data_IF_607929078489
#
_entry.id   IF_607929078489
#
_cell.length_a   1.000
_cell.length_b   1.000
_cell.length_c   1.000
_cell.angle_alpha   90.00
_cell.angle_beta   90.00
_cell.angle_gamma   90.00
#
_symmetry.space_group_name_H-M   'P 1'
#
loop_
_entity.id
_entity.type
_entity.pdbx_description
1 polymer ?
#
# COMPACT_ATOMS: atom_id res chain seq x y z
N UNK A 1 61.44 -13.56 -108.55
CA UNK A 1 62.17 -14.45 -107.68
C UNK A 1 62.80 -14.13 -106.85
N UNK A 2 62.50 -13.99 -106.04
CA UNK A 2 63.23 -14.67 -104.63
C UNK A 2 64.44 -13.44 -104.63
N UNK A 3 64.97 -13.04 -103.16
CA UNK A 3 65.06 -13.77 -101.87
C UNK A 3 65.05 -12.66 -100.31
N UNK A 4 64.82 -13.73 -99.35
CA UNK A 4 64.12 -13.23 -98.01
C UNK A 4 65.55 -13.45 -97.75
N UNK A 5 66.68 -12.43 -96.92
CA UNK A 5 67.67 -13.11 -96.14
C UNK A 5 67.10 -11.79 -94.94
N UNK A 6 66.30 -11.95 -93.63
CA UNK A 6 67.30 -12.60 -93.25
C UNK A 6 68.66 -12.16 -92.22
N UNK A 7 68.81 -11.36 -91.72
CA UNK A 7 69.70 -10.94 -90.42
C UNK A 7 69.65 -11.45 -89.57
N UNK A 8 69.26 -12.65 -88.89
CA UNK A 8 69.89 -12.90 -87.51
C UNK A 8 71.22 -12.90 -87.07
N UNK A 9 70.97 -11.09 -86.08
CA UNK A 9 71.67 -11.03 -84.95
C UNK A 9 71.67 -12.37 -84.89
N UNK A 10 72.77 -13.41 -84.65
CA UNK A 10 73.42 -14.11 -83.95
C UNK A 10 74.71 -13.95 -83.49
N UNK A 11 75.22 -13.32 -82.80
CA UNK A 11 76.64 -13.51 -82.27
C UNK A 11 76.44 -12.50 -80.92
N UNK A 12 77.28 -12.79 -79.25
CA UNK A 12 77.46 -14.29 -79.12
C UNK A 12 77.54 -13.66 -77.93
N UNK A 13 77.37 -14.69 -76.56
CA UNK A 13 77.42 -14.85 -75.33
C UNK A 13 77.93 -13.55 -74.58
N UNK A 14 77.12 -12.98 -73.99
CA UNK A 14 76.54 -12.45 -72.86
C UNK A 14 75.88 -13.25 -71.75
N UNK A 15 76.34 -13.34 -70.36
CA UNK A 15 75.71 -14.40 -69.35
C UNK A 15 74.04 -13.87 -69.31
N UNK A 16 73.30 -14.88 -68.83
CA UNK A 16 72.27 -14.49 -68.89
C UNK A 16 71.47 -12.99 -67.76
N UNK A 17 72.86 -12.76 -67.18
CA UNK A 17 73.11 -11.14 -66.51
C UNK A 17 73.27 -10.07 -66.98
N UNK A 18 73.89 -10.15 -68.30
CA UNK A 18 74.01 -9.09 -69.26
C UNK A 18 72.55 -8.32 -70.02
N UNK A 19 71.29 -9.29 -70.42
CA UNK A 19 70.38 -9.07 -70.72
C UNK A 19 69.28 -8.29 -69.61
N UNK A 20 69.06 -6.44 -70.37
CA UNK A 20 67.90 -5.80 -69.97
C UNK A 20 67.06 -6.04 -68.94
N UNK A 21 65.99 -7.51 -69.72
CA UNK A 21 64.96 -8.40 -70.01
C UNK A 21 65.03 -9.46 -68.63
N UNK A 22 66.15 -9.86 -68.30
CA UNK A 22 66.85 -10.27 -67.04
C UNK A 22 66.13 -9.58 -65.65
N UNK A 23 66.75 -8.35 -65.63
CA UNK A 23 66.62 -7.57 -64.65
C UNK A 23 65.07 -6.86 -64.39
N UNK A 24 64.18 -7.35 -65.74
CA UNK A 24 63.12 -7.01 -65.47
C UNK A 24 62.55 -7.54 -64.85
N UNK A 25 62.50 -8.90 -65.15
CA UNK A 25 61.92 -9.84 -64.60
C UNK A 25 62.14 -10.21 -63.30
N UNK A 26 63.17 -10.30 -62.66
CA UNK A 26 63.37 -9.93 -61.34
C UNK A 26 63.22 -9.09 -60.94
N UNK A 27 63.38 -8.10 -61.31
CA UNK A 27 62.17 -7.23 -60.31
C UNK A 27 60.88 -6.86 -60.58
N UNK A 28 59.87 -8.33 -61.55
CA UNK A 28 58.93 -8.32 -61.58
C UNK A 28 58.51 -8.94 -60.78
N UNK A 29 59.45 -10.00 -60.13
CA UNK A 29 59.21 -11.32 -59.38
C UNK A 29 59.07 -10.92 -57.87
N UNK A 30 60.16 -10.08 -57.50
CA UNK A 30 60.48 -8.93 -56.56
C UNK A 30 59.42 -8.36 -56.05
N UNK A 31 58.48 -7.42 -56.79
CA UNK A 31 57.36 -6.96 -56.90
C UNK A 31 56.36 -7.82 -56.44
N UNK A 32 56.12 -9.04 -57.46
CA UNK A 32 54.73 -9.90 -57.09
C UNK A 32 55.40 -10.42 -55.61
N UNK A 33 56.34 -10.81 -55.26
CA UNK A 33 56.21 -11.36 -54.17
C UNK A 33 55.74 -10.82 -53.00
N UNK A 34 56.23 -9.00 -53.20
CA UNK A 34 56.11 -8.03 -51.90
C UNK A 34 54.53 -7.91 -52.31
N UNK A 35 53.80 -7.30 -53.19
CA UNK A 35 52.48 -6.91 -53.22
C UNK A 35 51.64 -8.18 -53.45
N UNK A 36 52.05 -9.32 -53.81
CA UNK A 36 51.23 -10.93 -52.55
C UNK A 36 51.29 -10.78 -52.05
N UNK A 37 52.76 -10.40 -51.13
CA UNK A 37 51.98 -10.64 -49.42
C UNK A 37 51.48 -9.60 -48.95
N UNK A 38 50.88 -8.55 -49.18
CA UNK A 38 50.76 -7.31 -48.66
C UNK A 38 49.38 -7.69 -48.76
N UNK A 39 48.77 -7.71 -50.14
CA UNK A 39 47.12 -8.07 -50.70
C UNK A 39 46.61 -8.58 -49.77
N UNK A 40 47.09 -9.86 -50.16
CA UNK A 40 46.28 -11.25 -49.32
C UNK A 40 46.37 -11.31 -47.76
N UNK A 41 47.50 -10.47 -46.82
CA UNK A 41 47.40 -10.03 -45.37
C UNK A 41 46.16 -8.85 -45.32
N UNK A 42 45.91 -7.59 -46.13
CA UNK A 42 45.05 -6.80 -46.33
C UNK A 42 43.38 -7.27 -46.47
N UNK A 43 43.47 -8.47 -47.19
CA UNK A 43 42.39 -8.93 -47.45
C UNK A 43 41.87 -10.09 -46.61
N UNK A 44 42.46 -11.01 -45.98
CA UNK A 44 42.72 -11.52 -45.02
C UNK A 44 42.13 -10.74 -43.50
N UNK A 45 42.73 -9.68 -43.34
CA UNK A 45 42.61 -9.07 -41.99
C UNK A 45 40.90 -8.35 -42.19
N UNK A 46 40.74 -8.00 -43.19
CA UNK A 46 39.30 -7.22 -43.66
C UNK A 46 38.38 -8.21 -43.52
N UNK A 47 38.69 -9.29 -43.49
CA UNK A 47 37.57 -10.95 -43.44
C UNK A 47 37.11 -10.90 -42.09
N UNK A 48 38.61 -11.22 -41.29
CA UNK A 48 38.74 -11.17 -39.96
C UNK A 48 37.77 -10.32 -39.00
N UNK A 49 38.40 -8.42 -39.22
CA UNK A 49 37.26 -8.11 -38.60
C UNK A 49 36.15 -7.91 -39.19
N UNK A 50 35.54 -8.48 -40.20
CA UNK A 50 34.30 -8.42 -40.75
C UNK A 50 33.31 -9.70 -39.76
N UNK A 51 34.41 -10.78 -39.32
CA UNK A 51 33.45 -12.07 -38.74
C UNK A 51 33.81 -11.76 -37.34
N UNK A 52 34.62 -10.80 -36.74
CA UNK A 52 35.21 -10.50 -35.31
C UNK A 52 33.62 -9.30 -35.20
N UNK A 53 33.26 -8.77 -35.98
CA UNK A 53 32.22 -7.67 -36.27
C UNK A 53 31.12 -8.69 -35.54
N UNK A 54 30.51 -9.61 -36.41
CA UNK A 54 29.51 -10.44 -36.27
C UNK A 54 29.14 -11.12 -35.52
N UNK A 55 30.52 -11.66 -34.72
CA UNK A 55 30.52 -12.40 -33.63
C UNK A 55 30.03 -11.53 -32.46
N UNK A 56 30.48 -10.23 -32.57
CA UNK A 56 30.43 -9.61 -31.28
C UNK A 56 28.83 -9.10 -31.16
N UNK A 57 28.27 -8.77 -32.69
CA UNK A 57 26.59 -8.27 -33.03
C UNK A 57 25.64 -9.27 -32.46
N UNK A 58 26.59 -10.64 -33.27
CA UNK A 58 25.73 -11.91 -32.33
C UNK A 58 25.46 -12.04 -30.75
N UNK A 59 27.02 -11.96 -30.31
CA UNK A 59 26.64 -12.17 -28.94
C UNK A 59 26.06 -11.29 -27.91
N UNK A 60 25.77 -10.00 -28.44
CA UNK A 60 25.24 -8.42 -28.12
C UNK A 60 23.94 -8.34 -27.85
N UNK A 61 23.24 -9.46 -29.49
CA UNK A 61 21.64 -9.95 -29.73
C UNK A 61 21.47 -10.74 -28.98
N UNK A 62 22.08 -12.04 -28.53
CA UNK A 62 21.89 -13.34 -28.03
C UNK A 62 21.39 -12.39 -26.42
N UNK A 63 22.33 -11.50 -26.13
CA UNK A 63 22.64 -10.93 -24.57
C UNK A 63 21.28 -10.06 -24.25
N UNK A 64 21.12 -9.30 -25.00
CA UNK A 64 20.14 -8.32 -25.22
C UNK A 64 18.84 -9.29 -25.07
N UNK A 65 18.90 -10.26 -25.94
CA UNK A 65 17.36 -11.27 -25.76
C UNK A 65 17.41 -11.45 -24.86
N UNK A 66 18.01 -12.58 -24.00
CA UNK A 66 18.49 -13.17 -23.15
C UNK A 66 17.71 -12.14 -21.54
N UNK A 67 17.94 -10.78 -21.89
CA UNK A 67 18.19 -9.96 -20.90
C UNK A 67 16.27 -9.54 -20.59
N UNK A 68 15.89 -8.86 -22.45
CA UNK A 68 15.03 -9.00 -22.40
C UNK A 68 13.46 -10.03 -21.93
N UNK A 69 14.12 -11.83 -22.14
CA UNK A 69 12.91 -12.77 -21.58
C UNK A 69 13.34 -13.00 -20.13
N UNK A 70 14.19 -12.26 -19.65
CA UNK A 70 14.39 -12.41 -17.75
C UNK A 70 13.32 -11.23 -17.58
N UNK A 71 13.83 -10.32 -17.79
CA UNK A 71 12.85 -8.63 -18.13
C UNK A 71 11.15 -9.33 -17.83
N UNK A 72 11.08 -9.77 -18.87
CA UNK A 72 9.41 -10.71 -19.45
C UNK A 72 8.68 -11.54 -18.21
N UNK A 73 9.95 -12.65 -18.07
CA UNK A 73 9.41 -13.59 -16.64
C UNK A 73 9.45 -12.98 -15.42
N UNK A 74 9.75 -11.71 -15.08
CA UNK A 74 10.18 -11.27 -13.89
C UNK A 74 9.08 -10.30 -13.91
N UNK A 75 8.65 -9.79 -14.69
CA UNK A 75 7.21 -8.48 -14.80
C UNK A 75 5.77 -9.72 -14.42
N UNK A 76 6.11 -10.78 -15.70
CA UNK A 76 4.67 -11.84 -15.97
C UNK A 76 4.62 -12.35 -14.28
N UNK A 77 5.80 -12.66 -13.14
CA UNK A 77 5.80 -13.06 -11.61
C UNK A 77 5.32 -12.39 -10.92
N UNK A 78 5.62 -11.00 -11.48
CA UNK A 78 5.42 -9.87 -10.57
C UNK A 78 4.09 -9.13 -10.72
N UNK A 79 3.35 -9.26 -11.86
CA UNK A 79 1.66 -8.99 -11.97
C UNK A 79 1.31 -10.50 -11.48
N UNK A 80 1.86 -11.36 -11.18
CA UNK A 80 0.86 -12.54 -11.16
C UNK A 80 1.00 -12.61 -8.96
N UNK A 81 1.47 -11.92 -8.75
CA UNK A 81 1.91 -11.98 -7.13
C UNK A 81 1.56 -10.63 -7.11
N UNK A 82 1.39 -9.59 -7.60
CA UNK A 82 0.40 -8.40 -7.76
C UNK A 82 -0.98 -8.90 -7.43
N UNK A 83 -1.40 -9.19 -8.47
CA UNK A 83 -2.79 -9.97 -8.33
C UNK A 83 -3.13 -11.09 -7.28
N UNK A 84 -2.27 -11.63 -6.92
CA UNK A 84 -2.34 -12.92 -5.48
C UNK A 84 -2.73 -11.99 -4.07
N UNK A 85 -1.62 -10.61 -3.84
CA UNK A 85 -1.73 -9.81 -2.95
C UNK A 85 -3.26 -9.14 -2.61
N UNK A 86 -3.30 -8.49 -4.26
CA UNK A 86 -4.74 -8.01 -4.40
C UNK A 86 -6.18 -8.78 -3.98
N UNK A 87 -5.97 -9.88 -4.46
CA UNK A 87 -6.93 -11.00 -4.10
C UNK A 87 -6.85 -10.78 -2.14
N UNK A 88 -5.88 -10.89 -1.74
CA UNK A 88 -5.60 -11.30 -0.40
C UNK A 88 -5.85 -10.12 0.43
N UNK A 89 -5.18 -9.30 0.35
CA UNK A 89 -5.76 -7.62 0.53
C UNK A 89 -7.46 -6.99 0.79
N UNK A 90 -8.50 -7.67 -0.10
CA UNK A 90 -9.60 -8.12 -0.39
C UNK A 90 -10.54 -8.90 0.67
N UNK A 91 -9.66 -9.96 0.38
CA UNK A 91 -10.38 -10.67 1.46
C UNK A 91 -10.16 -10.77 2.70
N UNK A 92 -9.07 -10.07 3.36
CA UNK A 92 -8.45 -9.26 4.69
C UNK A 92 -9.43 -8.25 5.01
N UNK A 93 -9.54 -7.59 3.80
CA UNK A 93 -10.27 -6.24 4.59
C UNK A 93 -12.03 -6.71 4.46
N UNK A 94 -12.46 -7.74 3.81
CA UNK A 94 -13.77 -7.75 4.27
C UNK A 94 -13.89 -8.76 5.54
N UNK A 95 -12.81 -9.85 5.72
CA UNK A 95 -13.04 -10.32 7.16
C UNK A 95 -13.09 -9.27 8.12
N UNK A 96 -12.16 -8.63 7.89
CA UNK A 96 -12.04 -7.22 9.56
C UNK A 96 -13.17 -6.46 9.49
N UNK A 97 -13.65 -6.32 8.11
CA UNK A 97 -15.19 -5.26 8.08
C UNK A 97 -16.12 -5.99 8.51
N UNK A 98 -16.39 -7.30 8.43
CA UNK A 98 -17.41 -8.34 9.48
C UNK A 98 -16.79 -8.57 10.48
N UNK A 99 -15.73 -8.70 11.12
CA UNK A 99 -15.33 -8.89 12.95
C UNK A 99 -15.57 -7.22 12.93
N UNK A 100 -15.54 -5.96 12.64
CA UNK A 100 -15.61 -4.78 12.99
C UNK A 100 -17.60 -4.60 12.97
N UNK A 101 -18.05 -4.96 12.73
CA UNK A 101 -19.30 -5.55 12.08
C UNK A 101 -20.03 -5.61 13.39
N UNK A 102 -19.77 -7.06 13.83
CA UNK A 102 -20.15 -7.98 14.75
C UNK A 102 -19.72 -6.97 16.10
N UNK A 103 -18.13 -6.75 16.50
CA UNK A 103 -18.35 -6.27 17.42
C UNK A 103 -18.87 -4.92 17.63
N UNK A 104 -19.41 -3.69 17.09
CA UNK A 104 -19.87 -3.15 17.06
C UNK A 104 -21.46 -3.21 17.33
N UNK A 105 -21.89 -4.48 16.64
CA UNK A 105 -23.58 -4.48 17.19
C UNK A 105 -23.44 -5.26 19.00
N UNK A 106 -22.47 -6.12 19.02
CA UNK A 106 -22.33 -6.34 20.35
C UNK A 106 -22.20 -4.97 21.54
N UNK A 107 -21.34 -4.42 20.76
CA UNK A 107 -21.61 -2.83 21.75
C UNK A 107 -22.36 -2.07 21.74
N UNK A 108 -23.41 -2.09 20.47
CA UNK A 108 -24.31 -1.58 20.58
C UNK A 108 -26.01 -2.20 21.00
N UNK A 109 -25.94 -3.76 21.32
CA UNK A 109 -26.48 -3.81 22.23
C UNK A 109 -26.10 -3.81 23.79
N UNK A 110 -25.21 -4.04 24.34
CA UNK A 110 -24.82 -3.52 25.33
C UNK A 110 -25.01 -2.07 25.66
N UNK A 111 -24.61 -0.98 24.91
CA UNK A 111 -25.05 0.37 25.45
C UNK A 111 -26.63 0.29 25.32
N UNK A 112 -27.67 -0.43 24.53
CA UNK A 112 -28.54 0.17 24.89
C UNK A 112 -28.84 -0.92 26.18
N UNK A 113 -28.70 -1.67 26.47
CA UNK A 113 -29.00 -2.39 27.72
C UNK A 113 -28.72 -1.77 28.75
N UNK A 114 -27.56 -1.11 28.93
CA UNK A 114 -27.26 -0.39 30.07
C UNK A 114 -28.27 1.15 29.52
N UNK A 115 -28.29 2.05 28.59
CA UNK A 115 -29.22 2.92 28.91
C UNK A 115 -30.68 2.38 29.26
N UNK A 116 -31.29 1.06 29.15
CA UNK A 116 -32.65 0.75 29.04
C UNK A 116 -32.43 0.82 30.86
N UNK A 117 -31.37 0.10 31.35
CA UNK A 117 -31.19 0.32 32.92
C UNK A 117 -31.23 1.41 33.71
N UNK A 118 -30.48 2.36 33.08
CA UNK A 118 -30.49 3.97 33.22
C UNK A 118 -31.66 4.41 33.10
N UNK A 119 -32.79 4.40 32.25
CA UNK A 119 -33.87 4.95 32.20
C UNK A 119 -34.53 4.30 33.08
N UNK A 120 -34.76 3.12 33.45
CA UNK A 120 -35.67 1.92 34.86
C UNK A 120 -35.03 2.77 35.71
N UNK A 121 -33.99 3.10 36.34
CA UNK A 121 -33.39 3.51 37.01
C UNK A 121 -34.00 5.13 37.87
N UNK A 122 -33.62 5.61 36.53
CA UNK A 122 -34.38 6.99 36.35
C UNK A 122 -35.92 7.28 36.70
N UNK A 123 -36.52 6.30 36.22
CA UNK A 123 -38.18 6.58 36.50
C UNK A 123 -38.11 6.05 37.80
N UNK A 124 -37.37 5.21 38.57
CA UNK A 124 -38.07 4.40 39.78
C UNK A 124 -37.39 5.71 40.98
N UNK A 125 -36.74 6.79 40.63
CA UNK A 125 -36.02 7.31 40.89
C UNK A 125 -36.75 8.67 41.24
N UNK A 126 -37.51 9.33 40.01
CA UNK A 126 -38.70 10.05 39.39
C UNK A 126 -39.97 9.53 40.24
N UNK A 127 -40.34 8.24 40.40
CA UNK A 127 -41.77 7.56 41.35
C UNK A 127 -41.39 7.86 42.82
N UNK A 128 -40.57 7.39 43.21
CA UNK A 128 -40.14 7.65 44.64
C UNK A 128 -40.02 9.34 45.13
N UNK A 129 -39.50 10.02 44.11
CA UNK A 129 -39.59 11.52 44.40
C UNK A 129 -40.98 12.01 44.47
N UNK A 130 -41.83 11.49 43.58
CA UNK A 130 -43.13 11.87 43.05
C UNK A 130 -43.89 11.82 44.24
N UNK A 131 -43.76 10.28 44.54
CA UNK A 131 -44.10 9.63 46.20
C UNK A 131 -44.52 10.77 47.17
N UNK A 132 -42.63 11.13 47.54
CA UNK A 132 -42.69 11.98 48.73
C UNK A 132 -43.33 13.48 48.47
N UNK A 133 -43.04 13.80 47.31
CA UNK A 133 -43.97 15.42 47.21
C UNK A 133 -45.58 15.22 47.30
N UNK A 134 -46.38 13.97 46.78
CA UNK A 134 -47.41 13.68 47.33
C UNK A 134 -47.46 13.51 48.67
N UNK A 135 -46.85 12.95 49.62
CA UNK A 135 -47.34 12.55 51.05
C UNK A 135 -46.70 14.40 51.50
N UNK A 136 -45.70 14.82 50.89
CA UNK A 136 -45.80 16.21 51.67
C UNK A 136 -46.95 17.40 51.44
N UNK A 137 -47.16 17.37 49.93
CA UNK A 137 -48.73 17.64 49.82
C UNK A 137 -50.13 17.53 50.97
N UNK A 138 -50.25 16.36 51.04
CA UNK A 138 -51.25 15.30 52.21
C UNK A 138 -50.93 16.15 53.56
N UNK A 139 -49.79 15.90 53.90
CA UNK A 139 -49.26 16.73 55.17
C UNK A 139 -49.53 17.81 55.12
N UNK A 140 -49.03 19.18 54.24
CA UNK A 140 -49.34 20.40 54.53
C UNK A 140 -50.83 20.59 54.22
N UNK A 141 -51.64 19.57 53.70
CA UNK A 141 -53.24 20.04 53.43
C UNK A 141 -53.77 19.49 54.48
N UNK A 142 -53.34 18.51 55.16
CA UNK A 142 -54.16 18.21 56.86
C UNK A 142 -53.79 19.18 57.74
N UNK A 143 -52.46 19.66 57.66
CA UNK A 143 -52.15 20.67 58.65
C UNK A 143 -53.02 21.90 58.16
N UNK A 144 -52.96 22.51 57.09
CA UNK A 144 -53.40 23.78 56.67
C UNK A 144 -55.20 23.59 57.25
N UNK A 145 -55.75 22.15 56.99
CA UNK A 145 -57.49 21.55 57.47
C UNK A 145 -57.77 22.07 59.08
N UNK A 146 -56.16 21.42 59.69
CA UNK A 146 -56.60 21.88 61.29
C UNK A 146 -56.11 22.65 61.58
N UNK A 147 -55.50 23.73 61.04
CA UNK A 147 -55.39 25.13 61.52
C UNK A 147 -56.45 25.69 61.36
N UNK A 148 -57.33 25.77 60.10
CA UNK A 148 -58.42 25.99 59.99
C UNK A 148 -59.59 25.69 61.14
N UNK A 149 -60.03 24.51 61.76
CA UNK A 149 -60.89 23.48 62.25
C UNK A 149 -60.25 24.39 63.86
N UNK A 150 -58.96 24.35 64.31
CA UNK A 150 -58.72 24.58 65.57
C UNK A 150 -59.01 26.38 65.92
N UNK A 151 -59.06 26.91 64.63
CA UNK A 151 -59.53 28.59 64.66
C UNK A 151 -61.10 28.69 64.85
N UNK A 152 -61.78 27.80 64.45
CA UNK A 152 -62.94 27.62 64.41
C UNK A 152 -63.13 27.60 65.20
N UNK A 153 -62.62 26.51 66.19
CA UNK A 153 -63.07 25.71 67.38
C UNK A 153 -62.56 26.83 68.68
N UNK A 154 -61.38 27.88 68.47
CA UNK A 154 -60.61 28.62 69.35
C UNK A 154 -61.69 29.48 69.32
N UNK A 155 -62.34 30.22 68.15
CA UNK A 155 -63.25 31.25 68.14
C UNK A 155 -65.01 30.98 68.42
N UNK A 156 -65.43 29.46 68.92
CA UNK A 156 -66.55 29.58 69.72
C UNK A 156 -66.79 29.47 71.38
N UNK A 157 -65.19 30.03 71.74
CA UNK A 157 -65.44 29.42 73.15
C UNK A 157 -65.28 28.66 74.26
N UNK A 158 -64.65 27.87 73.52
CA UNK A 158 -63.63 26.47 74.09
C UNK A 158 -62.40 26.70 74.50
N UNK A 159 -62.04 27.68 74.09
CA UNK A 159 -60.30 28.42 74.81
C UNK A 159 -60.06 28.65 76.33
N UNK A 160 -61.38 28.46 77.32
CA UNK A 160 -61.00 28.73 78.06
C UNK A 160 -61.16 27.36 78.97
N UNK A 161 -61.56 26.67 78.62
CA UNK A 161 -62.00 25.03 79.49
C UNK A 161 -60.39 24.60 78.88
N UNK A 162 -59.97 24.44 77.53
CA UNK A 162 -58.68 24.11 77.13
C UNK A 162 -57.38 24.70 78.10
N UNK A 163 -57.59 25.73 78.27
CA UNK A 163 -56.63 26.68 79.15
C UNK A 163 -56.57 26.17 80.29
N UNK A 164 -57.68 26.11 81.01
CA UNK A 164 -58.07 25.34 82.19
C UNK A 164 -57.79 23.65 82.71
N UNK A 165 -57.81 22.85 81.47
CA UNK A 165 -57.59 21.94 81.40
C UNK A 165 -55.73 21.29 81.49
N UNK A 166 -55.21 22.49 80.75
CA UNK A 166 -53.57 22.46 80.61
C UNK A 166 -52.69 22.81 81.84
N UNK A 167 -54.05 23.85 82.26
CA UNK A 167 -53.50 24.15 83.76
C UNK A 167 -53.87 23.36 84.79
N UNK A 168 -54.20 22.25 84.57
CA UNK A 168 -54.44 20.88 85.21
C UNK A 168 -53.82 19.58 84.66
N UNK A 169 -53.49 19.87 83.88
CA UNK A 169 -52.27 18.43 83.43
C UNK A 169 -50.38 18.98 83.88
N UNK A 170 -50.56 20.38 83.63
CA UNK A 170 -48.86 21.03 84.48
C UNK A 170 -48.59 19.76 85.78
N UNK A 171 -49.35 20.26 86.29
CA UNK A 171 -48.39 19.28 88.00
C UNK A 171 -48.70 17.88 87.66
N UNK A 172 -49.22 17.03 86.61
CA UNK A 172 -49.11 16.01 85.98
C UNK A 172 -48.04 15.20 85.64
N UNK A 173 -47.13 16.81 84.87
CA UNK A 173 -46.12 16.24 83.72
C UNK A 173 -44.95 16.77 84.85
N UNK A 174 -44.99 17.47 86.14
CA UNK A 174 -43.96 17.81 87.06
C UNK A 174 -43.42 17.10 87.79
N UNK A 175 -43.97 16.28 87.52
CA UNK A 175 -43.53 14.94 88.81
C UNK A 175 -42.92 13.74 87.65
#
# INVERSE_FOLDING_TARGET
MISTAWAADAQGGAGLFSEPTFWVAVAFVIFLAIAGKTLTKGIVKQLDDRTALIARTLGEAEKLRNEAQRARDDAQKSLADSAKLAVEIIAQAKAEAERMSQHAAEEREALIARREQQAKDRIAQAEAQASRDIRNMAVDVALAATRSLLKDQVGSGRTQAMIDEAIAELPKRLH
#
